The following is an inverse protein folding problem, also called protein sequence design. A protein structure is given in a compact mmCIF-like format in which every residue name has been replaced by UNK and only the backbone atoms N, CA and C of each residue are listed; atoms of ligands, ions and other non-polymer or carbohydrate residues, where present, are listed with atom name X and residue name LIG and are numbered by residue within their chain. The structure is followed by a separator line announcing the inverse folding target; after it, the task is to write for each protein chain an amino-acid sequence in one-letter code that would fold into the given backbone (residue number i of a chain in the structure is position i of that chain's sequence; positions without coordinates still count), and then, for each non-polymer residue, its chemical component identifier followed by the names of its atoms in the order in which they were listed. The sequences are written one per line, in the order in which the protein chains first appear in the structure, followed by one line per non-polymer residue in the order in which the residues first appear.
data_IF_464604486415
#
_entry.id   IF_464604486415
#
_cell.length_a   1.000
_cell.length_b   1.000
_cell.length_c   1.000
_cell.angle_alpha   90.00
_cell.angle_beta   90.00
_cell.angle_gamma   90.00
#
_symmetry.space_group_name_H-M   'P 1'
#
loop_
_entity.id
_entity.type
_entity.pdbx_description
1 polymer ?
#
# COMPACT_ATOMS: atom_id res chain seq x y z
N UNK A 1 -25.30 -37.49 -12.05
CA UNK A 1 -25.51 -36.22 -11.12
C UNK A 1 -26.31 -35.09 -11.39
N UNK A 2 -27.41 -34.43 -10.74
CA UNK A 2 -28.15 -33.63 -11.55
C UNK A 2 -27.63 -32.46 -11.50
N UNK A 3 -27.95 -31.80 -12.06
CA UNK A 3 -27.07 -30.29 -12.56
C UNK A 3 -27.06 -29.63 -11.20
N UNK A 4 -28.20 -29.84 -10.35
CA UNK A 4 -28.36 -29.04 -8.48
C UNK A 4 -27.54 -29.21 -8.52
N UNK A 5 -27.05 -30.50 -7.85
CA UNK A 5 -25.83 -31.03 -7.02
C UNK A 5 -24.69 -30.84 -7.12
N UNK A 6 -24.34 -30.93 -8.49
CA UNK A 6 -22.88 -30.03 -8.81
C UNK A 6 -22.94 -28.79 -8.46
N UNK A 7 -24.38 -28.05 -8.94
CA UNK A 7 -24.21 -25.97 -9.08
C UNK A 7 -24.50 -26.50 -7.11
N UNK A 8 -24.71 -26.70 -6.16
CA UNK A 8 -24.35 -26.82 -4.71
C UNK A 8 -23.18 -27.09 -4.52
N UNK A 9 -22.16 -27.77 -4.86
CA UNK A 9 -20.56 -28.07 -4.33
C UNK A 9 -20.08 -27.40 -4.84
N UNK A 10 -20.05 -27.14 -6.27
CA UNK A 10 -19.38 -25.62 -6.58
C UNK A 10 -19.57 -24.66 -5.64
N UNK A 11 -20.96 -24.05 -5.22
CA UNK A 11 -21.20 -22.86 -4.18
C UNK A 11 -20.60 -23.11 -2.84
N UNK A 12 -20.38 -24.26 -2.78
CA UNK A 12 -20.36 -24.59 -1.38
C UNK A 12 -18.45 -24.56 -1.39
N UNK A 13 -17.81 -24.79 -2.16
CA UNK A 13 -16.27 -24.63 -2.30
C UNK A 13 -15.88 -23.35 -2.72
N UNK A 14 -16.51 -22.15 -3.41
CA UNK A 14 -16.81 -21.11 -3.26
C UNK A 14 -16.96 -20.21 -2.56
N UNK A 15 -17.92 -20.43 -1.57
CA UNK A 15 -18.04 -19.95 -0.44
C UNK A 15 -16.91 -20.04 0.52
N UNK A 16 -16.26 -20.97 0.62
CA UNK A 16 -15.52 -21.53 1.71
C UNK A 16 -14.07 -21.08 1.36
N UNK A 17 -13.47 -21.20 -0.08
CA UNK A 17 -12.34 -20.62 -0.59
C UNK A 17 -12.87 -18.88 -0.67
N UNK A 18 -13.64 -18.43 -0.95
CA UNK A 18 -13.89 -16.95 -1.12
C UNK A 18 -13.90 -16.09 0.23
N UNK A 19 -14.76 -16.88 0.94
CA UNK A 19 -14.71 -16.22 3.00
C UNK A 19 -13.57 -16.71 3.53
N UNK A 20 -13.03 -18.05 3.22
CA UNK A 20 -11.68 -17.83 4.11
C UNK A 20 -10.44 -16.95 3.32
N UNK A 21 -10.04 -18.05 2.65
CA UNK A 21 -8.97 -16.98 1.82
C UNK A 21 -9.05 -15.53 1.51
N UNK A 22 -10.37 -15.06 1.00
CA UNK A 22 -10.28 -13.42 0.98
C UNK A 22 -10.47 -13.06 2.10
N UNK A 23 -11.11 -13.29 3.58
CA UNK A 23 -11.14 -12.39 4.81
C UNK A 23 -9.34 -12.92 5.38
N UNK A 24 -8.58 -13.75 5.06
CA UNK A 24 -7.20 -13.48 5.37
C UNK A 24 -7.03 -12.65 4.51
N UNK A 25 -6.85 -12.59 3.53
CA UNK A 25 -6.09 -11.66 2.36
C UNK A 25 -6.36 -9.99 2.81
N UNK A 26 -7.58 -9.92 3.26
CA UNK A 26 -8.03 -8.71 3.52
C UNK A 26 -7.55 -8.69 4.97
N UNK A 27 -7.56 -8.94 5.92
CA UNK A 27 -6.97 -8.92 7.37
C UNK A 27 -5.72 -8.74 7.08
N UNK A 28 -4.84 -9.49 6.31
CA UNK A 28 -3.27 -8.99 6.39
C UNK A 28 -3.00 -7.88 5.20
N UNK A 29 -4.25 -7.18 4.35
CA UNK A 29 -3.84 -6.29 3.47
C UNK A 29 -4.41 -4.99 4.48
N UNK A 30 -5.29 -5.13 5.76
CA UNK A 30 -5.54 -4.19 6.59
C UNK A 30 -4.43 -4.31 7.60
N UNK A 31 -3.49 -5.39 8.16
CA UNK A 31 -2.11 -5.36 8.66
C UNK A 31 -1.54 -4.24 8.16
N UNK A 32 -1.10 -4.30 7.12
CA UNK A 32 -0.12 -3.90 5.77
C UNK A 32 0.19 -2.36 6.01
N UNK A 33 -1.25 -1.56 5.83
CA UNK A 33 -2.03 -0.37 5.53
C UNK A 33 -1.39 0.01 7.39
N UNK A 34 -1.99 -0.58 8.41
CA UNK A 34 -1.46 -0.25 9.80
C UNK A 34 0.09 0.21 10.39
N UNK A 35 0.48 -0.70 9.78
CA UNK A 35 2.20 -0.75 9.67
C UNK A 35 2.75 0.10 9.11
N UNK A 36 2.39 0.25 7.63
CA UNK A 36 2.92 1.26 6.89
C UNK A 36 2.62 3.30 7.30
N UNK A 37 1.63 3.11 8.34
CA UNK A 37 1.50 4.65 8.97
C UNK A 37 0.50 5.69 8.24
N UNK A 38 0.73 6.57 8.89
CA UNK A 38 0.41 7.58 7.75
C UNK A 38 1.78 8.70 7.43
N UNK A 39 1.51 8.01 6.04
CA UNK A 39 2.48 9.24 5.33
C UNK A 39 2.49 10.33 5.11
N UNK A 40 3.26 11.49 5.43
CA UNK A 40 2.65 13.03 5.11
C UNK A 40 3.41 13.03 4.07
N UNK A 41 2.65 13.55 2.95
CA UNK A 41 3.19 14.28 1.50
C UNK A 41 3.62 16.00 1.92
N UNK A 42 4.63 16.06 1.28
CA UNK A 42 5.45 17.57 1.33
C UNK A 42 6.26 17.72 0.07
N UNK A 43 6.37 18.75 -0.57
CA UNK A 43 7.23 19.45 -1.27
C UNK A 43 8.61 19.36 -1.07
N UNK A 44 9.59 19.00 -1.70
CA UNK A 44 10.91 18.77 -0.77
C UNK A 44 11.64 20.05 -2.13
N UNK A 45 13.19 19.98 -1.65
CA UNK A 45 13.70 20.65 -3.00
C UNK A 45 15.47 19.66 -2.94
N UNK A 46 15.63 19.63 -4.32
CA UNK A 46 16.99 18.97 -3.85
C UNK A 46 18.01 20.11 -3.52
N UNK A 47 18.85 19.98 -2.19
CA UNK A 47 20.31 20.99 -2.12
C UNK A 47 21.33 20.16 -2.01
N UNK A 48 22.36 20.94 -2.06
CA UNK A 48 24.04 20.51 -2.18
C UNK A 48 24.18 19.99 -0.84
N UNK A 49 24.83 18.99 -0.75
CA UNK A 49 25.42 18.56 0.86
C UNK A 49 26.95 19.40 0.87
N UNK A 50 26.80 19.73 2.06
CA UNK A 50 28.20 19.98 2.83
C UNK A 50 28.77 19.27 3.50
N UNK A 51 28.38 18.47 3.73
CA UNK A 51 29.13 16.97 4.08
C UNK A 51 29.92 15.96 2.57
N UNK A 52 30.32 17.03 1.55
CA UNK A 52 30.61 16.30 0.41
C UNK A 52 32.26 15.78 0.85
N UNK A 53 32.65 15.27 1.62
CA UNK A 53 34.06 14.39 1.72
C UNK A 53 33.70 13.27 1.85
N UNK A 54 32.61 12.56 2.15
CA UNK A 54 32.55 10.96 2.14
C UNK A 54 30.87 10.61 1.76
N UNK A 55 30.17 11.47 1.69
CA UNK A 55 28.70 11.28 1.36
C UNK A 55 28.30 11.54 0.25
N UNK A 56 27.06 11.28 -0.33
CA UNK A 56 25.85 11.86 -1.11
C UNK A 56 26.01 13.45 -1.24
N UNK A 57 26.50 13.73 -3.02
CA UNK A 57 26.44 15.23 -3.23
C UNK A 57 25.47 15.64 -2.84
N UNK A 58 24.13 15.53 -2.93
CA UNK A 58 23.29 16.07 -3.07
C UNK A 58 22.22 14.93 -1.86
N UNK A 59 21.30 15.72 -0.99
CA UNK A 59 20.06 15.64 -0.54
C UNK A 59 18.83 16.03 -0.46
N UNK A 60 17.95 15.87 -0.09
CA UNK A 60 16.47 15.80 -0.26
C UNK A 60 16.33 16.63 0.85
N UNK A 61 15.65 17.84 0.99
CA UNK A 61 15.63 18.79 2.13
C UNK A 61 14.14 19.25 2.29
N UNK A 62 13.30 19.05 3.05
CA UNK A 62 11.92 19.48 3.02
C UNK A 62 11.75 20.20 4.54
N UNK A 63 10.37 20.87 4.43
CA UNK A 63 10.25 21.20 5.93
C UNK A 63 8.99 20.26 6.36
N UNK A 64 8.73 19.74 8.14
CA UNK A 64 7.70 19.31 8.23
C UNK A 64 6.76 20.07 8.44
N UNK A 65 5.51 19.67 9.28
CA UNK A 65 4.17 20.59 9.85
C UNK A 65 4.65 21.53 10.90
N UNK A 66 5.52 21.03 11.21
CA UNK A 66 6.39 22.19 12.57
C UNK A 66 7.39 23.15 12.28
N UNK A 67 7.34 23.05 10.83
CA UNK A 67 8.69 23.97 10.60
C UNK A 67 10.22 23.69 10.36
N UNK A 68 10.44 22.22 11.34
CA UNK A 68 11.30 21.35 11.22
C UNK A 68 12.21 21.21 9.47
N UNK A 69 13.18 21.42 9.66
CA UNK A 69 14.14 21.23 8.52
C UNK A 69 14.51 19.69 8.66
N UNK A 70 14.18 18.82 7.57
CA UNK A 70 14.67 17.40 7.32
C UNK A 70 15.24 17.38 6.20
N UNK A 71 16.86 16.24 6.67
CA UNK A 71 17.07 15.83 5.12
C UNK A 71 16.68 13.99 4.87
N UNK A 72 17.57 13.85 3.72
CA UNK A 72 17.69 12.40 3.11
C UNK A 72 18.66 12.16 2.32
N UNK A 73 19.45 11.13 2.28
CA UNK A 73 20.41 11.29 0.87
C UNK A 73 19.20 11.55 -0.41
N UNK A 74 19.84 12.03 -1.61
CA UNK A 74 19.45 11.99 -2.48
C UNK A 74 19.50 10.70 -3.82
N UNK A 75 19.55 9.76 -2.99
CA UNK A 75 20.59 8.42 -3.56
C UNK A 75 19.65 7.29 -4.29
N UNK A 76 18.51 8.10 -4.60
CA UNK A 76 17.00 7.11 -5.43
C UNK A 76 17.31 7.44 -6.65
N UNK A 77 16.37 6.13 -7.83
CA UNK A 77 16.95 6.82 -9.55
C UNK A 77 15.90 7.88 -9.88
N UNK A 78 14.60 7.99 -9.30
CA UNK A 78 14.16 9.52 -9.64
C UNK A 78 14.93 10.95 -9.38
N UNK A 79 15.85 10.71 -8.10
CA UNK A 79 16.54 11.75 -7.99
C UNK A 79 17.78 11.73 -8.76
N UNK A 80 18.62 10.48 -9.34
CA UNK A 80 19.26 11.03 -9.61
C UNK A 80 20.15 11.91 -11.05
N UNK A 81 19.00 12.59 -11.50
CA UNK A 81 18.93 13.11 -12.72
C UNK A 81 18.49 15.08 -11.98
N UNK A 82 18.08 14.90 -10.91
CA UNK A 82 17.87 16.31 -10.55
C UNK A 82 18.77 16.62 -9.92
N UNK A 83 19.09 18.51 -9.91
CA UNK A 83 19.88 19.74 -10.12
C UNK A 83 19.55 20.11 -8.59
N UNK A 84 20.40 20.70 -7.93
CA UNK A 84 20.10 21.71 -6.34
C UNK A 84 19.43 22.56 -6.91
N UNK A 85 18.29 22.49 -6.21
CA UNK A 85 17.04 23.83 -6.56
C UNK A 85 15.81 23.59 -7.29
N UNK A 86 16.18 21.88 -7.56
CA UNK A 86 14.73 21.17 -8.52
C UNK A 86 13.84 20.43 -7.12
N UNK A 87 12.53 21.35 -7.36
CA UNK A 87 11.58 20.30 -6.78
C UNK A 87 11.01 18.72 -7.00
N UNK A 88 11.27 17.94 -5.47
CA UNK A 88 10.85 16.91 -5.50
C UNK A 88 9.60 16.62 -4.42
N UNK A 89 8.64 15.64 -5.05
CA UNK A 89 7.77 15.39 -3.97
C UNK A 89 8.34 14.23 -3.23
N UNK A 90 8.21 14.06 -1.80
CA UNK A 90 8.41 12.94 -1.00
C UNK A 90 7.53 13.16 0.12
N UNK A 91 7.33 11.82 0.54
CA UNK A 91 6.36 11.13 1.38
C UNK A 91 7.66 10.55 2.57
N UNK A 92 7.11 11.04 3.81
CA UNK A 92 8.10 10.68 4.89
C UNK A 92 6.92 10.70 5.99
N UNK A 93 7.55 10.01 7.22
CA UNK A 93 6.76 9.67 8.24
C UNK A 93 6.82 10.59 10.09
N UNK A 94 5.95 11.14 10.40
CA UNK A 94 6.29 11.92 11.35
C UNK A 94 6.77 11.63 12.55
N UNK A 95 6.65 10.30 12.98
CA UNK A 95 6.98 9.46 13.69
C UNK A 95 8.57 8.97 13.55
N UNK A 96 9.36 9.17 12.11
CA UNK A 96 10.78 9.21 11.69
C UNK A 96 11.26 9.97 9.97
N UNK A 97 10.76 11.02 10.98
CA UNK A 97 11.31 12.33 9.85
C UNK A 97 12.58 11.98 9.06
N UNK A 98 13.62 11.09 9.64
CA UNK A 98 14.90 10.66 8.73
C UNK A 98 14.29 10.01 7.72
N UNK A 99 13.43 9.10 7.41
CA UNK A 99 13.12 8.39 6.73
C UNK A 99 12.50 9.48 5.13
N UNK A 100 12.89 9.25 4.37
CA UNK A 100 11.44 9.71 3.26
C UNK A 100 11.19 8.77 1.96
N UNK A 101 10.60 8.67 1.50
CA UNK A 101 10.50 7.65 -0.44
C UNK A 101 9.69 8.83 -0.99
N UNK A 102 10.57 8.63 -2.45
CA UNK A 102 10.43 9.44 -3.22
C UNK A 102 9.20 8.86 -4.71
N UNK A 103 9.20 7.73 -3.88
CA UNK A 103 7.64 7.10 -4.76
C UNK A 103 6.51 6.95 -3.83
N UNK A 104 5.43 6.94 -4.34
CA UNK A 104 3.94 6.96 -3.74
C UNK A 104 3.73 5.95 -2.63
N UNK A 105 3.48 6.02 -1.46
CA UNK A 105 3.35 5.05 -0.92
C UNK A 105 1.70 4.26 -0.71
N UNK A 106 0.58 5.43 -1.55
CA UNK A 106 -0.54 4.99 -1.58
C UNK A 106 -0.78 3.45 -2.14
N UNK A 107 0.20 2.90 -2.71
CA UNK A 107 0.07 1.72 -3.68
C UNK A 107 0.49 0.59 -2.66
N UNK A 108 0.96 0.93 -1.05
CA UNK A 108 1.11 -0.22 -0.11
C UNK A 108 -0.52 -0.67 0.34
N UNK A 109 -0.49 -2.01 -0.19
CA UNK A 109 -1.48 -2.88 0.19
C UNK A 109 -3.24 -2.77 -0.04
N UNK A 110 -3.31 -1.66 -0.80
CA UNK A 110 -4.28 -1.55 -2.18
C UNK A 110 -4.68 -2.76 -2.63
N UNK A 111 -3.77 -2.90 -3.45
CA UNK A 111 -3.99 -3.91 -4.27
C UNK A 111 -4.32 -5.47 -3.61
N UNK A 112 -3.24 -5.93 -2.49
CA UNK A 112 -3.81 -7.24 -1.46
C UNK A 112 -5.38 -6.59 -0.66
N UNK A 113 -5.90 -5.70 -0.32
CA UNK A 113 -7.36 -5.30 0.27
C UNK A 113 -8.19 -5.75 -0.69
N UNK A 114 -7.81 -5.10 -2.37
CA UNK A 114 -8.84 -5.33 -3.18
C UNK A 114 -9.22 -6.71 -3.78
N UNK A 115 -8.34 -7.33 -3.52
CA UNK A 115 -8.18 -8.49 -3.37
C UNK A 115 -8.85 -9.21 -2.67
N UNK A 116 -8.64 -9.23 -1.47
CA UNK A 116 -9.01 -9.94 -0.79
C UNK A 116 -10.45 -9.78 -0.59
N UNK A 117 -11.48 -8.07 -0.66
CA UNK A 117 -12.60 -7.58 -0.89
C UNK A 117 -13.33 -8.04 -2.03
N UNK A 118 -12.60 -8.46 -3.07
CA UNK A 118 -13.18 -9.42 -4.52
C UNK A 118 -13.57 -10.56 -4.13
N UNK A 119 -12.57 -11.57 -3.52
CA UNK A 119 -13.10 -12.88 -2.76
C UNK A 119 -13.67 -12.64 -1.80
N UNK A 120 -13.89 -11.81 -0.90
CA UNK A 120 -15.01 -12.31 0.30
C UNK A 120 -16.17 -11.57 -0.73
N UNK A 121 -16.76 -11.04 -1.51
CA UNK A 121 -17.32 -10.12 -2.13
C UNK A 121 -18.43 -12.09 -2.82
N UNK A 122 -17.36 -12.50 -3.27
CA UNK A 122 -17.40 -13.43 -4.13
C UNK A 122 -17.84 -14.89 -3.42
N UNK A 123 -17.35 -14.70 -2.65
CA UNK A 123 -17.64 -15.79 -1.32
C UNK A 123 -19.04 -15.52 -0.61
N UNK A 124 -19.50 -14.23 -0.39
CA UNK A 124 -20.57 -13.89 0.09
C UNK A 124 -21.85 -14.14 -0.97
N UNK A 125 -21.45 -13.85 -2.01
CA UNK A 125 -22.59 -14.14 -3.01
C UNK A 125 -22.81 -16.05 -3.76
N UNK A 126 -21.70 -16.64 -3.97
CA UNK A 126 -21.63 -18.13 -3.03
C UNK A 126 -22.32 -19.02 -1.95
N UNK A 127 -22.46 -18.41 -1.16
CA UNK A 127 -22.51 -18.78 -0.09
C UNK A 127 -24.74 -18.01 -0.06
N UNK A 128 -25.27 -17.34 -0.45
CA UNK A 128 -26.27 -16.85 -0.63
C UNK A 128 -26.66 -17.95 -2.28
N UNK A 129 -26.22 -17.86 -3.32
CA UNK A 129 -26.57 -18.88 -4.28
C UNK A 129 -26.83 -20.46 -3.32
N UNK A 130 -26.19 -20.48 -2.75
CA UNK A 130 -26.02 -21.98 -2.08
C UNK A 130 -26.86 -22.30 -1.35
N UNK A 131 -27.34 -21.28 -0.44
CA UNK A 131 -28.74 -21.53 0.09
C UNK A 131 -29.80 -21.33 -0.31
N UNK A 132 -30.05 -20.04 -1.29
CA UNK A 132 -31.30 -20.58 -2.58
C UNK A 132 -31.13 -21.46 -3.08
N UNK A 133 -30.32 -22.52 -3.51
CA UNK A 133 -30.27 -23.73 -4.00
C UNK A 133 -31.22 -24.96 -2.74
N UNK A 134 -31.13 -24.50 -1.86
CA UNK A 134 -31.18 -25.37 -0.72
C UNK A 134 -32.34 -25.44 -0.50
N UNK A 135 -33.61 -24.23 -1.30
CA UNK A 135 -34.86 -24.37 -1.42
C UNK A 135 -35.65 -24.76 -2.50
N UNK A 136 -34.58 -24.38 -3.30
CA UNK A 136 -35.18 -25.00 -4.71
C UNK A 136 -34.77 -26.87 -5.27
#
# INVERSE_FOLDING_TARGET
MHALDFAGIISEILTLVGLIIGAVLYIVGLSVRGISGRWTRTTAVIAASDAAASGPATVIRWFDNDGDVHECPADTHETQNLVPGDDVRVWFRNRRPEKCRTHDPDLDGKGLRLIGLVLLGIGVLAGVAGIVLMFL
#
